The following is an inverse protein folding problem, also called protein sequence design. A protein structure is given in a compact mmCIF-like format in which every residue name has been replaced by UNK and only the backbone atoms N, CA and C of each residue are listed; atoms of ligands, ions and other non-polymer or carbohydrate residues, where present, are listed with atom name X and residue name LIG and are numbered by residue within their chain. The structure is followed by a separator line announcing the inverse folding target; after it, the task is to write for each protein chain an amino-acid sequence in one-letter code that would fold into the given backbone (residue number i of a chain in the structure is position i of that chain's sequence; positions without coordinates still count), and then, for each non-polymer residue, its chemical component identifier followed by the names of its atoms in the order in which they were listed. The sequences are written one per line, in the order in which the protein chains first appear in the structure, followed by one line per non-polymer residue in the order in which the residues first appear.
data_IF_491514820087
#
_entry.id   IF_491514820087
#
_cell.length_a   1.000
_cell.length_b   1.000
_cell.length_c   1.000
_cell.angle_alpha   90.00
_cell.angle_beta   90.00
_cell.angle_gamma   90.00
#
_symmetry.space_group_name_H-M   'P 1'
#
loop_
_entity.id
_entity.type
_entity.pdbx_description
1 polymer ?
#
# COMPACT_ATOMS: atom_id res chain seq x y z
N UNK A 1 59.62 26.04 40.88
CA UNK A 1 59.19 26.58 42.34
C UNK A 1 57.79 25.73 42.32
N UNK A 2 58.10 24.73 42.28
CA UNK A 2 57.88 23.99 44.20
C UNK A 2 56.52 24.86 44.43
N UNK A 3 55.08 24.33 45.40
CA UNK A 3 55.09 23.08 45.69
C UNK A 3 53.77 22.75 46.10
N UNK A 4 53.35 21.47 46.17
CA UNK A 4 52.20 20.83 46.94
C UNK A 4 50.84 21.48 47.64
N UNK A 5 49.72 20.81 47.43
CA UNK A 5 49.00 21.09 48.44
C UNK A 5 48.10 18.97 48.80
N UNK A 6 48.34 18.61 49.56
CA UNK A 6 47.77 17.25 49.75
C UNK A 6 46.57 17.31 50.11
N UNK A 7 45.96 16.19 49.65
CA UNK A 7 44.61 15.97 50.74
C UNK A 7 44.36 14.28 50.74
N UNK A 8 43.61 13.61 52.01
CA UNK A 8 44.19 12.65 51.83
C UNK A 8 43.32 11.20 51.93
N UNK A 9 43.98 10.22 51.36
CA UNK A 9 43.60 9.35 51.21
C UNK A 9 42.92 8.39 52.08
N UNK A 10 41.65 7.96 52.24
CA UNK A 10 41.61 6.51 53.21
C UNK A 10 40.81 5.47 52.61
N UNK A 11 41.48 4.40 52.88
CA UNK A 11 41.13 3.36 52.14
C UNK A 11 40.67 2.50 53.01
N UNK A 12 39.32 2.14 52.48
CA UNK A 12 38.54 1.26 52.87
C UNK A 12 39.12 -0.57 52.58
N UNK A 13 38.90 -1.51 53.85
CA UNK A 13 39.32 -2.99 53.02
C UNK A 13 37.80 -3.90 53.02
N UNK A 14 38.27 -4.06 51.67
CA UNK A 14 37.52 -4.90 50.99
C UNK A 14 37.44 -6.36 51.26
N UNK A 15 36.52 -6.79 51.87
CA UNK A 15 36.30 -8.41 52.28
C UNK A 15 35.24 -8.69 51.57
N UNK A 16 36.27 -10.01 50.69
CA UNK A 16 36.02 -10.96 49.80
C UNK A 16 35.14 -12.55 49.80
N UNK A 17 33.94 -12.48 50.17
CA UNK A 17 33.45 -13.88 50.63
C UNK A 17 32.78 -14.44 49.29
N UNK A 18 33.54 -15.44 49.23
CA UNK A 18 33.51 -16.72 48.03
C UNK A 18 32.54 -17.59 48.71
N UNK A 19 31.47 -17.73 48.22
CA UNK A 19 30.33 -18.56 48.37
C UNK A 19 30.41 -19.92 46.37
N UNK A 20 30.79 -20.88 46.88
CA UNK A 20 30.65 -21.55 46.08
C UNK A 20 29.63 -22.72 46.34
N UNK A 21 28.60 -22.61 45.24
CA UNK A 21 27.67 -24.23 45.40
C UNK A 21 27.63 -24.43 43.71
N UNK A 22 28.42 -25.45 43.83
CA UNK A 22 28.39 -26.55 42.80
C UNK A 22 27.31 -27.42 42.19
N UNK A 23 27.80 -27.13 40.71
CA UNK A 23 26.59 -27.74 39.89
C UNK A 23 25.64 -28.47 39.78
N UNK A 24 24.71 -28.05 38.61
CA UNK A 24 23.46 -29.00 38.07
C UNK A 24 23.23 -28.85 36.77
N UNK A 25 23.74 -29.26 35.69
CA UNK A 25 24.43 -29.04 34.71
C UNK A 25 22.54 -29.20 34.23
N UNK A 26 22.05 -28.11 33.47
CA UNK A 26 20.71 -27.82 32.52
C UNK A 26 20.81 -26.73 31.74
N UNK A 27 21.39 -27.26 30.47
CA UNK A 27 21.47 -26.12 29.51
C UNK A 27 19.80 -26.01 29.44
N UNK A 28 19.58 -24.11 29.86
CA UNK A 28 18.38 -24.20 29.65
C UNK A 28 18.52 -23.01 27.82
N UNK A 29 18.60 -23.79 27.37
CA UNK A 29 18.14 -23.11 25.99
C UNK A 29 16.86 -22.58 26.65
N UNK A 30 17.16 -21.13 26.30
CA UNK A 30 15.91 -20.22 26.06
C UNK A 30 15.44 -20.33 24.94
N UNK A 31 13.93 -20.63 24.99
CA UNK A 31 13.13 -20.83 23.94
C UNK A 31 13.04 -19.80 22.73
N UNK A 32 13.72 -20.29 21.75
CA UNK A 32 13.58 -19.68 20.54
C UNK A 32 12.23 -18.66 20.64
N UNK A 33 12.47 -17.26 20.35
CA UNK A 33 11.50 -16.31 20.24
C UNK A 33 10.84 -17.00 19.20
N UNK A 34 9.83 -17.38 19.01
CA UNK A 34 9.11 -17.77 18.27
C UNK A 34 8.87 -16.72 16.86
N UNK A 35 8.99 -17.20 15.70
CA UNK A 35 8.79 -15.98 14.67
C UNK A 35 7.65 -15.07 15.30
N UNK A 36 7.37 -14.20 15.56
CA UNK A 36 6.38 -13.54 15.62
C UNK A 36 5.57 -13.44 15.08
N UNK A 37 4.10 -14.46 14.37
CA UNK A 37 3.52 -14.07 13.94
C UNK A 37 3.12 -12.22 13.41
N UNK A 38 2.93 -12.20 12.24
CA UNK A 38 2.96 -10.43 11.49
C UNK A 38 1.25 -10.22 12.05
N UNK A 39 0.78 -9.20 12.25
CA UNK A 39 -0.50 -9.07 12.80
C UNK A 39 -1.11 -9.40 11.31
N UNK A 40 -2.48 -9.62 12.02
CA UNK A 40 -3.42 -9.93 10.47
C UNK A 40 -3.67 -8.84 9.42
N UNK A 41 -3.82 -7.48 9.80
CA UNK A 41 -3.32 -6.41 9.01
C UNK A 41 -2.40 -5.86 8.27
N UNK A 42 -1.03 -6.28 8.30
CA UNK A 42 -0.34 -6.30 8.13
C UNK A 42 0.27 -6.44 6.60
N UNK A 43 0.52 -5.68 5.69
CA UNK A 43 0.38 -5.94 4.40
C UNK A 43 2.33 -7.16 4.10
N UNK A 44 2.11 -8.00 3.60
CA UNK A 44 3.43 -9.04 3.37
C UNK A 44 3.87 -9.23 1.88
N UNK A 45 3.01 -9.03 0.88
CA UNK A 45 2.87 -8.67 -0.30
C UNK A 45 2.24 -7.60 -1.08
N UNK A 46 3.05 -6.73 -1.70
CA UNK A 46 2.00 -5.59 -2.37
C UNK A 46 2.56 -5.05 -3.75
N UNK A 47 1.89 -5.11 -4.64
CA UNK A 47 1.97 -4.42 -6.02
C UNK A 47 1.17 -2.93 -6.27
N UNK A 48 2.43 -2.46 -6.18
CA UNK A 48 1.73 -0.69 -6.44
C UNK A 48 2.32 -0.50 -7.77
N UNK A 49 1.24 1.11 -8.43
CA UNK A 49 1.86 1.76 -9.65
C UNK A 49 2.22 3.01 -8.87
N UNK A 50 3.47 3.95 -9.06
CA UNK A 50 3.89 5.17 -8.73
C UNK A 50 4.16 5.80 -9.96
N UNK A 51 3.94 7.26 -10.17
CA UNK A 51 4.18 8.03 -10.80
C UNK A 51 3.48 7.71 -11.98
N UNK A 52 3.99 8.58 -13.35
CA UNK A 52 3.01 8.47 -14.54
C UNK A 52 2.78 10.03 -14.39
N UNK A 53 2.33 10.18 -15.87
CA UNK A 53 1.46 11.27 -15.85
C UNK A 53 0.56 11.58 -16.66
N UNK A 54 -0.06 11.32 -14.55
CA UNK A 54 -1.98 11.10 -14.55
C UNK A 54 -2.16 12.90 -13.98
N UNK A 55 -3.12 12.52 -13.95
CA UNK A 55 -3.91 13.35 -12.76
C UNK A 55 -3.62 13.45 -11.46
N UNK A 56 -2.78 14.46 -10.27
CA UNK A 56 -2.41 14.25 -9.31
C UNK A 56 -3.71 13.61 -8.10
N UNK A 57 -4.71 13.67 -8.65
CA UNK A 57 -6.44 12.68 -8.02
C UNK A 57 -5.53 11.39 -7.81
N UNK A 58 -5.46 11.02 -9.48
CA UNK A 58 -4.98 9.94 -9.98
C UNK A 58 -4.15 9.24 -9.06
N UNK A 59 -3.38 9.72 -8.80
CA UNK A 59 -1.84 9.78 -7.87
C UNK A 59 -2.23 9.42 -6.24
N UNK A 60 -3.06 9.77 -6.04
CA UNK A 60 -3.46 10.01 -4.37
C UNK A 60 -4.45 8.90 -3.96
N UNK A 61 -5.23 8.43 -4.78
CA UNK A 61 -6.06 7.70 -4.99
C UNK A 61 -6.29 6.43 -4.91
N UNK A 62 -4.94 6.29 -6.01
CA UNK A 62 -4.82 4.77 -6.74
C UNK A 62 -4.80 3.48 -5.43
N UNK A 63 -5.24 2.67 -5.83
CA UNK A 63 -5.09 1.31 -5.15
C UNK A 63 -4.21 0.60 -5.49
N UNK A 64 -3.14 -0.65 -4.77
CA UNK A 64 -2.71 -1.41 -5.49
C UNK A 64 -2.75 -1.88 -6.36
N UNK A 65 -2.38 -2.59 -7.08
CA UNK A 65 -2.86 -3.79 -8.29
C UNK A 65 -3.37 -4.82 -7.32
N UNK A 66 -2.24 -5.31 -5.90
CA UNK A 66 -1.92 -6.35 -5.02
C UNK A 66 -1.70 -6.10 -3.83
N UNK A 67 -2.86 -6.63 -2.74
CA UNK A 67 -2.73 -6.48 -1.88
C UNK A 67 -2.40 -8.04 -1.05
N UNK A 68 -1.40 -8.66 -0.19
CA UNK A 68 -1.93 -9.91 0.40
C UNK A 68 -1.34 -9.40 1.92
N UNK A 69 -2.18 -9.94 2.87
CA UNK A 69 -2.40 -9.81 4.41
C UNK A 69 -1.95 -11.02 4.63
N UNK A 70 -1.08 -10.85 5.86
CA UNK A 70 -0.12 -11.98 6.94
C UNK A 70 -1.63 -12.76 7.41
N UNK A 71 -2.89 -12.26 7.36
CA UNK A 71 -4.17 -13.27 7.46
C UNK A 71 -4.64 -14.00 6.42
N UNK A 72 -4.13 -13.73 5.31
CA UNK A 72 -4.34 -15.03 4.08
C UNK A 72 -5.29 -13.90 3.44
N UNK A 73 -6.24 -12.95 3.49
CA UNK A 73 -6.85 -11.82 2.87
C UNK A 73 -5.92 -11.46 1.27
N UNK A 74 -6.53 -11.37 0.09
CA UNK A 74 -5.51 -10.90 -1.18
C UNK A 74 -6.57 -9.80 -1.45
N UNK A 75 -5.92 -8.79 -1.69
CA UNK A 75 -6.97 -7.66 -2.26
C UNK A 75 -6.96 -7.25 -3.54
N UNK A 76 -7.72 -7.34 -4.72
CA UNK A 76 -7.03 -7.10 -5.86
C UNK A 76 -8.46 -6.34 -6.69
N UNK A 77 -8.49 -5.24 -7.48
CA UNK A 77 -9.19 -4.18 -8.61
C UNK A 77 -10.25 -5.94 -9.51
N UNK A 78 -11.17 -5.84 -9.17
CA UNK A 78 -11.91 -6.61 -10.00
C UNK A 78 -11.98 -6.17 -11.60
N UNK A 79 -12.69 -7.12 -12.53
CA UNK A 79 -13.28 -6.24 -13.86
C UNK A 79 -13.76 -5.31 -13.65
N UNK A 80 -13.68 -4.45 -14.68
CA UNK A 80 -14.87 -2.82 -14.67
C UNK A 80 -15.39 -3.26 -15.90
N UNK A 81 -16.83 -2.50 -15.62
CA UNK A 81 -17.53 -2.46 -16.87
C UNK A 81 -16.89 -1.59 -18.02
N UNK A 82 -17.43 -1.67 -19.05
CA UNK A 82 -16.83 -0.79 -20.50
C UNK A 82 -17.99 0.58 -20.73
N UNK A 83 -18.59 1.14 -20.01
CA UNK A 83 -19.11 2.16 -19.43
C UNK A 83 -18.19 3.43 -19.02
N UNK A 84 -18.38 4.96 -19.90
CA UNK A 84 -17.69 6.01 -20.01
C UNK A 84 -18.55 7.03 -19.65
N UNK A 85 -18.81 8.04 -18.41
CA UNK A 85 -18.06 7.64 -17.47
C UNK A 85 -18.36 6.26 -16.42
N UNK A 86 -16.86 5.89 -16.37
CA UNK A 86 -17.13 4.71 -15.32
C UNK A 86 -17.65 5.00 -13.62
N UNK A 87 -17.70 3.83 -13.21
CA UNK A 87 -18.49 3.98 -11.29
C UNK A 87 -17.63 4.83 -10.77
N UNK A 88 -18.23 5.29 -9.75
CA UNK A 88 -18.26 6.83 -8.85
C UNK A 88 -16.85 5.64 -7.70
N UNK A 89 -17.43 4.27 -7.25
CA UNK A 89 -16.33 3.33 -6.56
C UNK A 89 -15.58 2.26 -6.89
N UNK A 90 -14.22 2.03 -7.30
CA UNK A 90 -13.44 1.16 -8.08
C UNK A 90 -14.35 0.00 -7.35
N UNK A 91 -13.94 -1.37 -8.15
CA UNK A 91 -14.40 -2.25 -8.22
C UNK A 91 -13.39 -3.25 -7.41
N UNK A 92 -13.30 -3.22 -6.01
CA UNK A 92 -12.66 -4.12 -4.98
C UNK A 92 -12.68 -5.63 -4.80
N UNK A 93 -11.94 -6.53 -4.73
CA UNK A 93 -12.14 -7.74 -4.50
C UNK A 93 -11.80 -7.97 -3.63
N UNK A 94 -11.65 -9.14 -2.63
CA UNK A 94 -11.17 -10.17 -1.54
C UNK A 94 -11.45 -11.55 -1.92
N UNK A 95 -9.97 -12.25 -1.85
CA UNK A 95 -10.37 -13.70 -1.87
C UNK A 95 -9.43 -14.42 -0.61
N UNK A 96 -9.53 -15.05 0.33
CA UNK A 96 -8.31 -15.91 1.16
C UNK A 96 -7.69 -16.86 0.55
N UNK A 97 -6.69 -16.89 0.79
CA UNK A 97 -5.98 -17.94 0.89
C UNK A 97 -4.95 -18.74 2.08
N UNK A 98 -4.70 -19.56 2.19
CA UNK A 98 -4.06 -20.25 3.30
C UNK A 98 -2.52 -19.27 3.94
N UNK A 99 -2.00 -19.14 5.12
CA UNK A 99 -0.73 -18.96 5.53
C UNK A 99 0.15 -19.71 4.65
N UNK A 100 0.11 -20.89 4.52
CA UNK A 100 0.94 -21.91 3.87
C UNK A 100 1.46 -20.68 2.22
N UNK A 101 0.15 -20.67 1.40
CA UNK A 101 -0.03 -19.97 0.14
C UNK A 101 0.69 -18.52 0.80
N UNK A 102 0.04 -17.63 1.65
CA UNK A 102 0.93 -16.75 1.68
C UNK A 102 2.98 -16.66 1.88
N UNK A 103 3.46 -17.46 2.37
CA UNK A 103 4.07 -17.72 2.41
C UNK A 103 5.07 -18.20 1.18
N UNK A 104 4.46 -19.26 0.16
CA UNK A 104 4.90 -19.57 -1.20
C UNK A 104 4.61 -18.55 -1.89
N UNK A 105 3.80 -17.39 -2.15
CA UNK A 105 3.83 -16.02 -2.46
C UNK A 105 4.57 -14.81 -2.35
N UNK A 106 5.46 -15.12 -0.97
CA UNK A 106 6.54 -14.03 -0.37
C UNK A 106 7.55 -14.86 -1.07
N UNK A 107 7.83 -15.74 -1.20
CA UNK A 107 8.99 -17.07 -1.60
C UNK A 107 8.87 -16.58 -3.43
N UNK A 108 7.89 -16.95 -3.73
CA UNK A 108 7.82 -16.68 -5.46
C UNK A 108 8.04 -15.47 -5.96
N UNK A 109 7.63 -14.45 -5.09
CA UNK A 109 8.29 -13.03 -5.01
C UNK A 109 9.94 -12.91 -4.83
N UNK A 110 10.36 -13.03 -4.07
CA UNK A 110 12.03 -13.21 -4.18
C UNK A 110 12.54 -13.78 -5.51
N UNK A 111 11.40 -15.56 -5.73
CA UNK A 111 12.15 -15.68 -6.82
C UNK A 111 11.88 -15.51 -8.30
N UNK A 112 11.15 -13.96 -8.62
CA UNK A 112 11.00 -13.05 -9.46
C UNK A 112 11.96 -12.10 -9.15
N UNK A 113 12.81 -12.08 -8.29
CA UNK A 113 13.41 -11.11 -8.28
C UNK A 113 13.80 -9.75 -7.06
N UNK A 114 12.45 -9.83 -6.29
CA UNK A 114 11.83 -8.65 -5.47
C UNK A 114 13.01 -8.75 -4.49
N UNK A 115 13.87 -7.89 -3.87
CA UNK A 115 14.60 -7.99 -3.32
C UNK A 115 16.22 -8.10 -3.14
N UNK A 116 16.03 -8.45 -4.57
CA UNK A 116 17.42 -9.07 -5.28
C UNK A 116 17.99 -8.20 -5.80
N UNK A 117 19.48 -7.62 -6.66
CA UNK A 117 20.16 -7.15 -7.31
C UNK A 117 20.39 -7.41 -8.77
N UNK A 118 18.93 -7.62 -8.97
CA UNK A 118 18.08 -7.77 -10.54
C UNK A 118 18.63 -7.08 -11.15
N UNK A 119 19.28 -6.60 -12.50
CA UNK A 119 19.08 -5.60 -13.86
C UNK A 119 17.83 -5.71 -14.62
N UNK A 120 16.75 -5.25 -14.33
CA UNK A 120 15.61 -5.04 -14.98
C UNK A 120 15.66 -3.94 -16.74
N UNK A 121 16.95 -3.22 -16.08
CA UNK A 121 17.25 -2.09 -17.43
C UNK A 121 15.81 -1.18 -17.27
N UNK A 122 16.31 -0.06 -18.12
CA UNK A 122 15.24 1.32 -18.46
C UNK A 122 14.73 1.39 -19.49
N UNK A 123 13.57 1.12 -20.15
CA UNK A 123 13.38 1.59 -21.15
C UNK A 123 13.15 2.77 -21.45
N UNK A 124 13.59 3.35 -22.90
CA UNK A 124 13.13 4.67 -23.62
C UNK A 124 11.85 5.16 -23.57
N UNK A 125 10.78 5.06 -22.59
CA UNK A 125 9.53 5.60 -22.39
C UNK A 125 9.45 6.55 -21.70
N UNK A 126 8.45 7.23 -21.98
CA UNK A 126 8.53 8.50 -20.55
C UNK A 126 6.78 8.67 -20.36
N UNK A 127 6.66 9.29 -19.00
CA UNK A 127 5.04 9.34 -18.63
C UNK A 127 4.67 8.24 -18.80
N UNK A 128 4.45 7.32 -18.40
CA UNK A 128 4.42 5.96 -17.34
C UNK A 128 4.91 5.81 -16.34
N UNK A 129 4.28 4.72 -15.45
CA UNK A 129 4.34 4.23 -14.18
C UNK A 129 5.50 3.53 -13.64
N UNK A 130 6.22 3.66 -12.65
CA UNK A 130 6.53 2.75 -12.11
C UNK A 130 5.98 1.52 -11.57
N UNK A 131 6.19 -0.04 -11.66
CA UNK A 131 5.47 -0.86 -10.81
C UNK A 131 6.44 -1.16 -9.81
N UNK A 132 5.75 -0.97 -8.33
CA UNK A 132 6.86 -1.33 -7.23
C UNK A 132 6.04 -2.53 -6.90
N UNK A 133 6.89 -3.43 -6.02
CA UNK A 133 7.06 -4.49 -5.36
C UNK A 133 7.78 -4.59 -3.86
N UNK A 134 6.54 -4.90 -3.15
CA UNK A 134 6.83 -4.58 -1.53
C UNK A 134 7.03 -6.37 -0.81
N UNK A 135 7.61 -6.57 -0.63
CA UNK A 135 7.64 -7.71 0.56
C UNK A 135 7.81 -7.36 2.03
N UNK A 136 6.84 -8.01 3.02
CA UNK A 136 7.61 -7.77 4.36
C UNK A 136 8.11 -9.26 4.39
N UNK A 137 9.36 -9.68 5.03
CA UNK A 137 9.84 -10.41 5.49
C UNK A 137 10.18 -10.44 7.06
N UNK A 138 10.51 -11.38 8.03
CA UNK A 138 10.66 -11.26 9.41
C UNK A 138 11.64 -10.34 9.92
N UNK A 139 12.38 -9.64 9.26
CA UNK A 139 13.91 -8.62 9.43
C UNK A 139 14.09 -7.54 8.70
N UNK A 140 12.52 -7.12 8.04
CA UNK A 140 12.71 -5.64 7.31
C UNK A 140 11.60 -5.90 5.59
N UNK A 141 11.24 -5.07 5.28
CA UNK A 141 10.34 -4.91 3.84
C UNK A 141 11.39 -4.85 3.01
N UNK A 142 11.33 -5.62 1.72
CA UNK A 142 12.26 -5.85 0.58
C UNK A 142 11.39 -5.65 -0.62
N UNK A 143 12.00 -4.01 -1.32
CA UNK A 143 11.30 -3.71 -2.57
C UNK A 143 12.18 -4.06 -4.06
N UNK A 144 11.16 -4.44 -4.94
CA UNK A 144 11.78 -3.85 -6.40
C UNK A 144 10.89 -2.72 -7.48
N UNK A 145 11.91 -1.95 -7.77
CA UNK A 145 10.77 -0.65 -8.82
C UNK A 145 11.01 -1.05 -10.44
N UNK A 146 10.23 -1.19 -10.73
CA UNK A 146 10.47 -1.58 -12.20
C UNK A 146 9.84 -0.26 -13.36
N UNK A 147 10.35 0.35 -13.93
CA UNK A 147 9.81 1.54 -14.42
C UNK A 147 8.97 0.84 -15.47
N UNK A 148 7.99 1.22 -16.06
CA UNK A 148 7.09 0.84 -17.54
C UNK A 148 6.81 -0.30 -17.55
N UNK A 149 7.46 -1.29 -16.52
CA UNK A 149 6.97 -3.06 -16.24
C UNK A 149 5.64 -3.46 -17.37
N UNK A 150 4.94 -2.80 -17.40
CA UNK A 150 3.45 -2.95 -17.91
C UNK A 150 3.67 -2.78 -19.69
N UNK A 151 4.44 -1.34 -19.78
CA UNK A 151 4.35 -0.86 -21.39
C UNK A 151 5.61 -1.63 -22.09
N UNK A 152 6.89 -1.80 -21.85
CA UNK A 152 7.88 -2.36 -22.72
C UNK A 152 7.81 -3.59 -22.41
N UNK A 153 7.19 -4.00 -23.16
CA UNK A 153 6.45 -5.60 -23.42
C UNK A 153 7.50 -6.67 -24.75
N UNK A 154 7.88 -5.69 -25.56
CA UNK A 154 8.53 -5.95 -26.73
C UNK A 154 9.99 -5.37 -26.94
N UNK A 155 11.08 -6.50 -28.24
CA UNK A 155 11.99 -5.98 -28.43
C UNK A 155 12.65 -4.28 -28.86
N UNK A 156 11.62 -3.94 -28.57
CA UNK A 156 11.64 -2.09 -29.27
C UNK A 156 11.83 -1.78 -27.98
N UNK A 157 12.00 -2.35 -26.42
CA UNK A 157 12.29 -1.31 -25.07
C UNK A 157 13.56 -0.94 -25.21
N UNK A 158 14.31 -1.42 -25.87
CA UNK A 158 15.97 -0.95 -26.17
C UNK A 158 16.79 -1.96 -24.87
N UNK A 159 16.09 -3.22 -24.81
CA UNK A 159 16.28 -4.04 -23.11
C UNK A 159 17.19 -4.81 -23.90
N UNK A 160 18.22 -5.73 -23.11
CA UNK A 160 19.03 -6.56 -23.39
C UNK A 160 17.92 -8.15 -23.44
N UNK A 161 18.14 -9.02 -23.89
CA UNK A 161 17.76 -10.40 -23.98
C UNK A 161 17.25 -11.05 -22.21
N UNK A 162 18.59 -10.71 -21.25
CA UNK A 162 18.66 -11.07 -19.86
C UNK A 162 17.35 -10.00 -19.68
N UNK A 163 17.21 -8.69 -19.56
CA UNK A 163 16.62 -7.40 -18.91
C UNK A 163 15.27 -8.09 -19.29
N UNK A 164 15.07 -7.97 -20.53
CA UNK A 164 13.43 -9.19 -21.23
C UNK A 164 12.83 -10.02 -19.71
N UNK A 165 13.58 -11.31 -19.95
CA UNK A 165 13.40 -12.00 -19.44
C UNK A 165 13.21 -12.29 -18.24
N UNK A 166 13.82 -11.16 -17.13
CA UNK A 166 13.65 -10.46 -15.87
C UNK A 166 12.43 -9.92 -15.41
N UNK A 167 12.01 -8.88 -16.46
CA UNK A 167 10.95 -8.32 -16.55
C UNK A 167 9.87 -9.40 -17.06
N UNK A 168 9.60 -10.12 -17.77
CA UNK A 168 8.59 -11.28 -17.53
C UNK A 168 8.43 -11.90 -16.47
N UNK A 169 9.51 -12.63 -15.98
CA UNK A 169 9.33 -13.21 -14.81
C UNK A 169 8.44 -12.85 -13.80
N UNK A 170 8.61 -11.06 -13.70
CA UNK A 170 7.53 -10.26 -12.38
C UNK A 170 6.57 -10.01 -12.88
N UNK A 171 5.88 -9.65 -14.26
CA UNK A 171 4.60 -9.68 -15.37
C UNK A 171 4.31 -10.87 -14.78
N UNK A 172 4.82 -12.09 -15.36
CA UNK A 172 4.14 -13.31 -14.94
C UNK A 172 3.40 -13.63 -13.53
N UNK A 173 4.45 -13.16 -12.66
CA UNK A 173 4.00 -12.83 -11.27
C UNK A 173 3.17 -11.99 -10.56
N UNK A 174 3.19 -10.94 -10.86
CA UNK A 174 1.77 -9.59 -10.85
C UNK A 174 0.86 -10.52 -11.78
N UNK A 175 0.65 -10.66 -12.90
CA UNK A 175 -0.29 -11.42 -13.41
C UNK A 175 -1.33 -12.39 -12.86
N UNK A 176 -0.65 -13.20 -12.23
CA UNK A 176 -1.22 -14.52 -11.60
C UNK A 176 -1.96 -14.10 -9.91
N UNK A 177 -1.63 -12.78 -9.57
CA UNK A 177 -2.11 -12.52 -8.68
C UNK A 177 -3.38 -11.02 -9.03
N UNK A 178 -3.40 -10.54 -10.12
CA UNK A 178 -4.31 -10.08 -10.66
C UNK A 178 -5.74 -10.91 -11.85
N UNK A 179 -5.12 -11.58 -11.75
CA UNK A 179 -5.94 -12.46 -12.80
C UNK A 179 -6.20 -14.13 -12.32
N UNK A 180 -6.53 -14.01 -10.99
CA UNK A 180 -6.93 -15.42 -10.46
C UNK A 180 -7.16 -16.70 -11.05
N UNK A 181 -8.22 -16.60 -11.91
CA UNK A 181 -9.08 -17.42 -13.44
C UNK A 181 -10.02 -17.45 -12.51
N UNK A 182 -10.51 -18.71 -12.17
CA UNK A 182 -11.98 -19.21 -11.64
C UNK A 182 -12.13 -19.17 -10.27
N UNK A 183 -10.77 -18.64 -10.00
CA UNK A 183 -10.86 -18.57 -8.06
C UNK A 183 -11.91 -17.01 -7.62
N UNK A 184 -12.86 -18.17 -6.94
CA UNK A 184 -14.04 -17.22 -5.79
C UNK A 184 -13.67 -16.50 -5.47
N UNK A 185 -14.16 -14.86 -5.87
CA UNK A 185 -13.69 -13.54 -4.90
C UNK A 185 -15.07 -13.27 -4.32
N UNK A 186 -14.75 -12.11 -3.37
CA UNK A 186 -15.93 -11.42 -2.82
C UNK A 186 -15.90 -10.24 -2.90
N UNK A 187 -16.88 -9.18 -3.11
CA UNK A 187 -16.52 -7.42 -3.21
C UNK A 187 -15.97 -7.25 -1.79
N UNK A 188 -14.65 -6.39 -1.71
CA UNK A 188 -14.79 -5.89 -0.57
C UNK A 188 -15.41 -5.04 0.03
N UNK A 189 -15.84 -5.17 1.51
CA UNK A 189 -16.43 -4.08 2.14
C UNK A 189 -15.34 -3.42 3.22
N UNK A 190 -15.08 -2.32 2.80
CA UNK A 190 -14.30 -1.20 3.68
C UNK A 190 -15.27 -0.80 5.13
N UNK A 191 -14.60 -0.54 5.68
CA UNK A 191 -14.93 0.27 7.15
C UNK A 191 -14.36 1.12 7.07
N UNK A 192 -13.87 2.39 6.00
CA UNK A 192 -13.52 3.50 5.96
C UNK A 192 -13.38 4.11 4.41
N UNK A 193 -13.93 5.06 3.95
CA UNK A 193 -13.54 5.52 2.33
C UNK A 193 -12.80 6.41 2.60
N UNK A 194 -11.70 7.05 2.26
CA UNK A 194 -11.20 8.27 1.80
C UNK A 194 -11.89 9.04 0.63
N UNK A 195 -12.47 10.00 0.59
CA UNK A 195 -12.89 10.83 -0.86
C UNK A 195 -11.90 12.38 -0.37
N UNK A 196 -11.76 12.13 -1.96
CA UNK A 196 -10.55 13.54 -1.95
C UNK A 196 -11.41 14.30 -3.18
N UNK A 197 -11.14 15.48 -2.45
CA UNK A 197 -11.94 16.34 -3.54
C UNK A 197 -11.03 17.31 -3.92
N UNK A 198 -11.57 17.72 -5.09
CA UNK A 198 -10.81 19.04 -5.75
C UNK A 198 -11.76 20.01 -6.41
N UNK A 199 -12.07 21.16 -7.07
CA UNK A 199 -12.63 22.03 -7.54
C UNK A 199 -13.14 21.12 -8.79
N UNK A 200 -14.81 21.85 -8.84
CA UNK A 200 -15.48 21.04 -9.96
C UNK A 200 -15.56 22.05 -10.50
N UNK A 201 -15.38 21.76 -12.06
CA UNK A 201 -14.96 21.88 -13.16
C UNK A 201 -16.02 21.53 -14.53
N UNK A 202 -17.05 22.53 -15.29
CA UNK A 202 -17.78 21.96 -16.05
C UNK A 202 -17.13 21.63 -17.39
N UNK A 203 -17.09 20.26 -17.70
CA UNK A 203 -17.01 19.57 -18.99
C UNK A 203 -17.94 18.94 -20.02
N UNK A 204 -18.48 19.27 -20.91
CA UNK A 204 -19.06 18.51 -21.75
C UNK A 204 -19.69 16.94 -21.05
N UNK A 205 -19.00 16.72 -20.25
CA UNK A 205 -18.92 15.45 -19.76
C UNK A 205 -19.51 15.23 -18.15
N UNK A 206 -18.86 16.50 -17.57
CA UNK A 206 -19.69 16.44 -16.24
C UNK A 206 -20.75 17.38 -15.95
N UNK A 207 -21.06 17.91 -17.07
CA UNK A 207 -22.23 19.01 -17.46
C UNK A 207 -23.93 18.12 -17.26
N UNK A 208 -22.94 16.64 -17.95
CA UNK A 208 -24.68 16.11 -17.85
C UNK A 208 -25.15 15.19 -17.20
N UNK A 209 -24.29 14.59 -16.11
CA UNK A 209 -24.28 14.56 -14.43
C UNK A 209 -25.19 14.81 -13.93
N UNK A 210 -26.37 14.35 -12.90
CA UNK A 210 -26.84 15.09 -12.08
C UNK A 210 -25.82 15.62 -11.05
N UNK A 211 -26.30 16.49 -10.07
CA UNK A 211 -25.27 16.57 -9.00
C UNK A 211 -26.03 15.62 -7.78
N UNK A 212 -25.55 15.48 -7.01
CA UNK A 212 -25.59 14.34 -6.21
C UNK A 212 -25.62 15.10 -4.47
N UNK A 213 -25.89 15.12 -3.51
CA UNK A 213 -25.77 15.49 -2.19
C UNK A 213 -24.89 14.86 -1.64
N UNK A 214 -23.63 15.24 -1.45
CA UNK A 214 -22.38 14.57 -0.33
C UNK A 214 -22.73 13.90 1.21
N UNK A 215 -22.86 12.63 1.14
CA UNK A 215 -23.37 12.27 2.57
C UNK A 215 -22.52 12.26 3.60
N UNK A 216 -20.91 12.45 3.97
CA UNK A 216 -19.80 12.78 4.73
C UNK A 216 -20.03 13.93 5.14
N UNK A 217 -18.30 13.93 5.87
CA UNK A 217 -17.86 15.32 6.35
C UNK A 217 -17.94 16.54 5.30
N UNK A 218 -17.62 17.43 5.80
CA UNK A 218 -18.01 18.86 4.47
C UNK A 218 -16.42 18.82 3.94
N UNK A 219 -17.04 18.28 2.72
CA UNK A 219 -15.75 18.88 1.39
C UNK A 219 -15.09 20.38 1.41
N UNK A 220 -13.54 20.48 1.15
CA UNK A 220 -12.72 19.36 0.79
C UNK A 220 -11.86 18.77 2.15
N UNK A 221 -12.17 18.94 2.96
CA UNK A 221 -10.94 18.47 4.35
C UNK A 221 -10.08 18.89 4.21
N UNK A 222 -9.11 17.98 4.87
CA UNK A 222 -8.02 18.69 5.06
C UNK A 222 -7.07 18.49 3.74
N UNK A 223 -5.47 19.48 3.49
CA UNK A 223 -5.06 19.45 2.33
C UNK A 223 -4.23 18.61 2.12
N UNK A 224 -4.13 17.83 1.00
CA UNK A 224 -2.97 16.82 0.12
C UNK A 224 -1.92 16.92 0.37
N UNK A 225 -1.27 18.04 0.55
CA UNK A 225 -0.23 18.63 -0.40
C UNK A 225 -0.27 20.00 -0.92
N UNK A 226 1.11 20.74 -0.97
CA UNK A 226 0.62 22.45 -1.39
C UNK A 226 1.15 22.33 -2.87
N UNK A 227 0.27 23.14 -4.04
CA UNK A 227 -0.04 23.12 -5.03
C UNK A 227 -0.82 22.33 -6.08
N UNK A 228 -1.63 21.08 -5.04
CA UNK A 228 -2.37 19.97 -5.55
C UNK A 228 -3.89 20.95 -5.45
N UNK A 229 -4.40 21.63 -4.98
CA UNK A 229 -5.76 22.05 -4.43
C UNK A 229 -6.80 21.18 -4.68
N UNK A 230 -6.24 20.00 -3.78
CA UNK A 230 -7.33 18.57 -2.83
C UNK A 230 -7.44 18.95 -1.55
N UNK A 231 -8.38 18.43 -1.42
CA UNK A 231 -8.76 17.87 -0.04
C UNK A 231 -9.01 16.32 0.07
N UNK A 232 -8.53 16.05 1.22
CA UNK A 232 -9.26 14.60 1.63
C UNK A 232 -10.18 15.05 3.03
N UNK A 233 -11.59 13.99 2.85
CA UNK A 233 -12.08 13.64 4.41
C UNK A 233 -12.49 12.16 4.51
N UNK A 234 -12.08 11.48 5.65
CA UNK A 234 -12.33 10.10 6.19
C UNK A 234 -13.61 9.90 6.22
N UNK A 235 -14.10 8.94 5.59
CA UNK A 235 -15.70 8.50 5.75
C UNK A 235 -15.86 7.22 6.47
N UNK A 236 -16.36 7.25 7.76
CA UNK A 236 -16.27 6.12 8.92
C UNK A 236 -17.21 5.89 9.48
N UNK A 237 -17.31 4.56 10.07
CA UNK A 237 -19.19 3.94 10.89
C UNK A 237 -20.19 3.97 9.78
N UNK A 238 -21.16 3.70 10.15
CA UNK A 238 -22.55 4.11 9.65
C UNK A 238 -22.13 4.73 8.23
N UNK A 239 -22.29 5.97 8.04
CA UNK A 239 -21.84 6.42 6.82
C UNK A 239 -21.06 6.10 5.91
N UNK A 240 -20.24 4.88 6.00
CA UNK A 240 -19.48 4.22 4.57
C UNK A 240 -20.56 3.11 3.86
N UNK A 241 -22.03 2.69 4.68
CA UNK A 241 -23.00 2.18 4.20
C UNK A 241 -23.77 2.84 3.37
N UNK A 242 -24.01 4.43 3.83
CA UNK A 242 -24.43 5.35 2.98
C UNK A 242 -24.03 5.94 1.86
N UNK A 243 -22.72 5.84 2.13
CA UNK A 243 -21.76 6.90 0.85
C UNK A 243 -21.32 5.34 -0.02
N UNK A 244 -21.42 4.22 0.18
CA UNK A 244 -21.36 2.79 -0.90
C UNK A 244 -22.82 3.12 -1.72
N UNK A 245 -24.17 3.10 -0.99
CA UNK A 245 -25.04 3.09 -1.47
C UNK A 245 -25.67 4.38 -2.49
N UNK A 246 -24.92 5.58 -2.14
CA UNK A 246 -25.42 6.41 -3.12
C UNK A 246 -24.60 6.65 -4.42
N UNK A 247 -23.43 6.31 -4.15
CA UNK A 247 -21.98 6.06 -4.85
C UNK A 247 -22.53 5.03 -5.80
N UNK A 248 -22.81 3.77 -5.37
CA UNK A 248 -23.67 2.75 -6.63
C UNK A 248 -24.72 3.00 -7.52
N UNK A 249 -25.08 4.59 -7.26
CA UNK A 249 -25.95 5.49 -8.38
C UNK A 249 -25.57 6.72 -9.15
N UNK A 250 -23.97 6.53 -8.44
CA UNK A 250 -23.08 7.88 -9.56
C UNK A 250 -22.09 7.27 -10.29
N UNK A 251 -21.16 8.28 -10.85
CA UNK A 251 -20.09 7.26 -11.87
C UNK A 251 -18.96 8.65 -11.41
N UNK A 252 -18.14 8.62 -12.21
CA UNK A 252 -16.58 9.36 -11.74
C UNK A 252 -16.42 10.59 -12.13
N UNK A 253 -17.72 10.91 -12.94
CA UNK A 253 -18.14 12.41 -13.41
C UNK A 253 -18.82 13.24 -12.13
N UNK A 254 -19.63 12.23 -11.45
CA UNK A 254 -21.05 13.16 -10.67
C UNK A 254 -20.42 14.32 -9.56
N UNK A 255 -20.98 15.20 -10.24
CA UNK A 255 -20.78 16.46 -9.30
C UNK A 255 -21.27 16.25 -7.78
N UNK A 256 -20.55 16.32 -6.81
CA UNK A 256 -20.94 16.07 -5.31
C UNK A 256 -21.08 17.68 -4.87
N UNK A 257 -22.29 17.79 -4.26
CA UNK A 257 -22.73 19.26 -3.30
C UNK A 257 -22.39 18.76 -1.86
N UNK A 258 -21.66 20.09 -1.70
CA UNK A 258 -21.25 20.06 -0.11
C UNK A 258 -21.00 21.57 0.26
N UNK A 259 -21.56 21.30 1.64
CA UNK A 259 -21.64 23.49 2.06
C UNK A 259 -21.90 24.43 1.03
N UNK A 260 -23.02 23.86 -0.22
CA UNK A 260 -23.26 24.84 -1.19
C UNK A 260 -22.68 24.56 -2.37
N UNK A 261 -21.58 23.65 -2.36
CA UNK A 261 -20.31 24.12 -3.46
C UNK A 261 -20.40 23.18 -4.20
N UNK A 262 -20.41 21.96 -5.63
CA UNK A 262 -20.24 21.33 -6.25
C UNK A 262 -18.66 20.99 -5.89
N UNK A 263 -18.50 20.02 -5.64
CA UNK A 263 -16.56 18.93 -6.16
C UNK A 263 -16.48 17.86 -6.82
N UNK A 264 -15.34 17.85 -7.39
CA UNK A 264 -14.89 16.68 -8.41
C UNK A 264 -14.70 15.79 -7.17
N UNK A 265 -15.17 14.16 -6.89
CA UNK A 265 -14.58 13.26 -5.81
C UNK A 265 -14.36 12.38 -6.27
N UNK A 266 -12.87 11.91 -5.78
CA UNK A 266 -12.09 10.56 -6.19
C UNK A 266 -12.59 9.71 -4.91
N UNK A 267 -13.11 8.63 -4.98
CA UNK A 267 -13.63 7.72 -4.08
C UNK A 267 -12.82 6.48 -3.87
N UNK A 268 -11.96 6.11 -2.52
CA UNK A 268 -11.05 5.37 -2.54
C UNK A 268 -11.35 4.25 -1.46
N UNK A 269 -11.67 3.05 -1.32
CA UNK A 269 -11.78 1.85 0.23
C UNK A 269 -10.63 2.07 0.03
N UNK A 270 -10.71 2.55 1.81
CA UNK A 270 -9.18 2.32 2.51
C UNK A 270 -9.09 0.43 3.02
N UNK A 271 -8.00 0.13 2.77
CA UNK A 271 -7.46 -1.16 2.81
C UNK A 271 -7.22 -1.34 4.50
N UNK A 272 -7.22 -2.81 4.84
CA UNK A 272 -6.70 -2.87 6.25
C UNK A 272 -5.91 -2.52 6.97
N UNK A 273 -4.73 -1.69 6.55
CA UNK A 273 -3.80 -0.96 6.93
C UNK A 273 -3.39 0.47 7.29
N UNK A 274 -4.26 0.69 6.06
CA UNK A 274 -4.70 2.07 5.93
C UNK A 274 -6.10 2.74 6.96
N UNK A 275 -5.53 3.89 7.73
CA UNK A 275 -6.91 3.91 8.66
C UNK A 275 -7.68 5.81 8.33
N UNK A 276 -6.90 6.43 7.91
CA UNK A 276 -7.36 7.86 7.31
C UNK A 276 -6.73 8.51 5.94
N UNK A 277 -7.14 9.59 5.39
CA UNK A 277 -6.58 10.25 4.49
C UNK A 277 -5.07 10.50 4.42
N UNK A 278 -4.27 10.65 5.98
CA UNK A 278 -3.03 10.38 5.64
C UNK A 278 -1.91 9.22 5.62
N UNK A 279 -2.92 7.91 5.47
CA UNK A 279 -2.60 7.00 5.13
C UNK A 279 -2.48 6.85 2.82
N UNK A 280 -2.76 8.01 2.54
CA UNK A 280 -3.12 8.28 0.85
C UNK A 280 -1.02 8.89 0.72
N UNK A 281 -0.96 9.52 1.98
CA UNK A 281 0.53 10.66 1.41
C UNK A 281 1.62 9.42 1.92
N UNK A 282 1.36 8.65 3.17
CA UNK A 282 2.45 7.73 3.75
C UNK A 282 3.51 7.02 3.03
N UNK A 283 2.52 6.72 2.14
CA UNK A 283 3.19 5.15 1.43
C UNK A 283 3.55 5.84 -0.75
N UNK A 284 4.23 6.96 -0.23
CA UNK A 284 4.74 7.29 -1.64
C UNK A 284 6.25 7.57 -1.66
#
# INVERSE_FOLDING_TARGET
MTSFRGVWVAVVPVLLLTAACAGQDGAGIAPDAAPTSLPANVPVLRIDQTGGFVRPETNVTRLPSVSVYADGRVITQGPTVLSYPGPALPNVQVRTISKAEVAKLVEQARAAGVGGAVDVGTPKITDVTTTRFTIRGTVGSEQLEVYALGEATGPEAGLTPAQQAAREKLRTFADKLTDPGSAATQPYQPTAIAAVAGPWVATPETAKQPRMEWPGPVLPGASLGEGLDLGCVTVTGAAVQQLIATAGKANAATPWTSGGKPWTVTLRPLLPDETDCASLTAGR
#
